data_IF_974720796347
#
_entry.id   IF_974720796347
#
_cell.length_a   1.000
_cell.length_b   1.000
_cell.length_c   1.000
_cell.angle_alpha   90.00
_cell.angle_beta   90.00
_cell.angle_gamma   90.00
#
_symmetry.space_group_name_H-M   'P 1'
#
loop_
_entity.id
_entity.type
_entity.pdbx_description
1 polymer ?
2 non-polymer ?
3 non-polymer ?
4 non-polymer ?
5 non-polymer ?
6 non-polymer ?
7 water ?
#
# COMPACT_ATOMS: atom_id res chain seq x y z
N UNK A 7 -24.27 20.28 3.28
CA UNK A 7 -23.31 19.26 3.78
C UNK A 7 -22.07 19.90 4.40
N UNK A 8 -21.80 19.54 5.66
CA UNK A 8 -20.59 20.03 6.34
C UNK A 8 -19.75 18.83 6.69
N UNK A 9 -18.59 18.73 6.04
CA UNK A 9 -17.70 17.61 6.38
C UNK A 9 -17.08 17.80 7.74
N UNK A 10 -17.09 19.04 8.26
CA UNK A 10 -16.62 19.31 9.61
C UNK A 10 -17.82 19.19 10.56
N UNK A 11 -17.85 18.12 11.29
CA UNK A 11 -18.86 17.94 12.34
C UNK A 11 -18.41 18.54 13.65
N UNK A 12 -17.11 18.74 13.85
CA UNK A 12 -16.46 19.14 15.10
C UNK A 12 -16.48 18.09 16.17
N UNK A 13 -17.05 16.97 15.93
CA UNK A 13 -17.06 15.90 16.92
C UNK A 13 -15.68 15.36 17.24
N UNK A 14 -14.69 15.58 16.36
CA UNK A 14 -13.31 15.15 16.58
C UNK A 14 -12.48 16.15 17.32
N UNK A 15 -13.07 17.29 17.70
CA UNK A 15 -12.23 18.36 18.20
C UNK A 15 -11.58 18.12 19.56
N UNK A 16 -12.04 17.09 20.29
CA UNK A 16 -11.46 16.72 21.57
C UNK A 16 -10.62 15.46 21.49
N UNK A 17 -10.33 14.97 20.27
CA UNK A 17 -9.37 13.92 20.10
C UNK A 17 -9.89 12.52 19.94
N UNK A 18 -11.24 12.35 19.94
CA UNK A 18 -11.84 11.04 19.71
C UNK A 18 -12.53 11.02 18.36
N UNK A 19 -12.70 9.83 17.80
CA UNK A 19 -13.33 9.67 16.51
C UNK A 19 -14.10 8.36 16.49
N UNK A 20 -15.11 8.32 15.65
CA UNK A 20 -15.91 7.12 15.45
C UNK A 20 -15.28 6.20 14.44
N UNK A 21 -15.31 4.91 14.77
CA UNK A 21 -14.86 3.87 13.79
C UNK A 21 -16.12 3.26 13.17
N UNK A 22 -15.96 2.14 12.45
CA UNK A 22 -17.08 1.35 11.99
C UNK A 22 -17.77 0.67 13.17
N UNK A 23 -19.12 0.83 13.19
CA UNK A 23 -19.86 0.38 14.34
C UNK A 23 -20.00 1.52 15.37
N UNK A 24 -20.20 1.17 16.63
CA UNK A 24 -20.53 2.10 17.71
C UNK A 24 -19.34 2.74 18.39
N UNK A 25 -18.18 2.10 18.32
CA UNK A 25 -17.11 2.56 19.20
C UNK A 25 -16.48 3.89 18.80
N UNK A 26 -16.03 4.64 19.80
CA UNK A 26 -15.12 5.76 19.56
C UNK A 26 -13.79 5.44 20.17
N UNK A 27 -12.75 5.95 19.50
CA UNK A 27 -11.39 5.74 19.90
C UNK A 27 -10.63 7.04 19.88
N UNK A 28 -9.58 7.12 20.68
CA UNK A 28 -8.63 8.24 20.50
C UNK A 28 -8.03 8.17 19.10
N UNK A 29 -7.72 9.36 18.59
CA UNK A 29 -7.18 9.42 17.21
C UNK A 29 -5.83 8.74 17.13
N UNK A 30 -5.08 8.60 18.20
CA UNK A 30 -3.82 7.87 18.15
C UNK A 30 -3.95 6.38 18.42
N UNK A 31 -5.15 5.87 18.60
CA UNK A 31 -5.33 4.47 18.79
C UNK A 31 -4.71 3.69 17.64
N UNK A 32 -4.11 2.50 17.93
CA UNK A 32 -3.47 1.79 16.80
C UNK A 32 -4.45 1.46 15.67
N UNK A 33 -5.75 1.28 15.91
CA UNK A 33 -6.63 1.01 14.81
C UNK A 33 -6.76 2.21 13.87
N UNK A 34 -6.97 3.37 14.47
CA UNK A 34 -7.08 4.61 13.70
C UNK A 34 -5.82 4.92 12.97
N UNK A 35 -4.70 4.69 13.60
CA UNK A 35 -3.41 4.85 12.93
C UNK A 35 -3.28 3.91 11.75
N UNK A 36 -3.74 2.69 11.86
CA UNK A 36 -3.59 1.73 10.76
C UNK A 36 -4.35 2.14 9.54
N UNK A 37 -5.65 2.43 9.67
CA UNK A 37 -6.36 2.83 8.46
C UNK A 37 -6.02 4.24 8.07
N UNK A 38 -5.55 5.07 8.98
CA UNK A 38 -5.05 6.38 8.57
C UNK A 38 -3.80 6.26 7.72
N UNK A 39 -2.89 5.36 8.03
CA UNK A 39 -1.69 5.18 7.20
C UNK A 39 -2.08 4.60 5.85
N UNK A 40 -3.06 3.72 5.78
CA UNK A 40 -3.54 3.24 4.50
C UNK A 40 -4.08 4.39 3.66
N UNK A 41 -4.79 5.34 4.29
CA UNK A 41 -5.29 6.51 3.58
C UNK A 41 -4.13 7.38 3.07
N UNK A 42 -3.10 7.57 3.90
CA UNK A 42 -1.93 8.29 3.42
C UNK A 42 -1.31 7.58 2.22
N UNK A 43 -1.19 6.26 2.27
CA UNK A 43 -0.70 5.54 1.10
C UNK A 43 -1.58 5.80 -0.11
N UNK A 44 -2.88 5.71 0.08
CA UNK A 44 -3.79 5.88 -1.03
C UNK A 44 -3.64 7.25 -1.67
N UNK A 45 -3.48 8.28 -0.87
CA UNK A 45 -3.23 9.61 -1.38
C UNK A 45 -1.92 9.68 -2.14
N UNK A 46 -0.88 9.05 -1.62
CA UNK A 46 0.38 9.01 -2.35
C UNK A 46 0.25 8.28 -3.68
N UNK A 47 -0.52 7.20 -3.71
CA UNK A 47 -0.76 6.52 -4.99
C UNK A 47 -1.47 7.43 -5.96
N UNK A 48 -2.42 8.22 -5.50
CA UNK A 48 -3.03 9.22 -6.35
C UNK A 48 -2.01 10.19 -6.91
N UNK A 49 -1.13 10.69 -6.04
CA UNK A 49 -0.07 11.60 -6.47
C UNK A 49 0.82 10.94 -7.50
N UNK A 50 1.20 9.71 -7.24
CA UNK A 50 2.05 8.98 -8.19
C UNK A 50 1.35 8.86 -9.54
N UNK A 51 0.08 8.51 -9.57
CA UNK A 51 -0.65 8.38 -10.81
C UNK A 51 -0.68 9.70 -11.58
N UNK A 52 -0.69 10.81 -10.87
CA UNK A 52 -0.70 12.12 -11.54
C UNK A 52 0.57 12.41 -12.29
N UNK A 53 1.63 11.66 -12.03
CA UNK A 53 2.93 11.82 -12.72
C UNK A 53 3.08 11.00 -13.98
N UNK A 54 2.10 10.13 -14.27
CA UNK A 54 2.08 9.36 -15.53
C UNK A 54 2.39 10.32 -16.72
N UNK A 55 3.14 9.79 -17.70
CA UNK A 55 3.42 10.47 -18.93
C UNK A 55 3.20 9.50 -20.10
N UNK A 56 3.51 9.99 -21.32
CA UNK A 56 3.23 9.14 -22.49
C UNK A 56 4.05 7.87 -22.47
N UNK A 57 5.23 7.88 -21.86
CA UNK A 57 6.04 6.67 -21.78
C UNK A 57 5.48 5.67 -20.82
N UNK A 58 4.76 6.14 -19.79
CA UNK A 58 4.34 5.31 -18.67
C UNK A 58 2.84 5.08 -18.54
N UNK A 59 2.09 5.43 -19.58
CA UNK A 59 0.64 5.30 -19.55
C UNK A 59 0.17 3.92 -19.23
N UNK A 60 0.93 2.91 -19.60
CA UNK A 60 0.52 1.55 -19.33
C UNK A 60 0.36 1.26 -17.80
N UNK A 61 0.92 2.10 -16.92
CA UNK A 61 0.78 1.89 -15.47
C UNK A 61 -0.41 2.58 -14.87
N UNK A 62 -1.11 3.40 -15.63
CA UNK A 62 -2.15 4.25 -15.01
C UNK A 62 -3.32 3.49 -14.43
N UNK A 63 -3.87 2.53 -15.20
CA UNK A 63 -5.09 1.88 -14.76
C UNK A 63 -4.86 1.05 -13.50
N UNK A 64 -3.76 0.35 -13.42
CA UNK A 64 -3.56 -0.50 -12.27
C UNK A 64 -3.31 0.32 -11.00
N UNK A 65 -2.76 1.51 -11.11
CA UNK A 65 -2.64 2.38 -9.90
C UNK A 65 -4.02 2.79 -9.42
N UNK A 66 -4.93 3.09 -10.35
CA UNK A 66 -6.29 3.41 -9.93
C UNK A 66 -6.96 2.21 -9.28
N UNK A 67 -6.74 1.02 -9.81
CA UNK A 67 -7.29 -0.18 -9.22
C UNK A 67 -6.75 -0.39 -7.80
N UNK A 68 -5.45 -0.16 -7.58
CA UNK A 68 -4.89 -0.25 -6.24
C UNK A 68 -5.61 0.73 -5.33
N UNK A 69 -5.91 1.94 -5.78
CA UNK A 69 -6.65 2.86 -4.89
C UNK A 69 -7.99 2.28 -4.44
N UNK A 70 -8.72 1.65 -5.35
CA UNK A 70 -9.98 1.01 -5.00
C UNK A 70 -9.75 -0.07 -3.94
N UNK A 71 -8.74 -0.89 -4.14
CA UNK A 71 -8.42 -1.98 -3.19
C UNK A 71 -8.02 -1.45 -1.85
N UNK A 72 -7.32 -0.30 -1.81
CA UNK A 72 -6.90 0.25 -0.51
C UNK A 72 -8.10 0.75 0.28
N UNK A 73 -9.13 1.26 -0.38
CA UNK A 73 -10.39 1.51 0.35
C UNK A 73 -10.98 0.24 0.92
N UNK A 74 -10.98 -0.83 0.16
CA UNK A 74 -11.54 -2.09 0.69
C UNK A 74 -10.71 -2.53 1.92
N UNK A 75 -9.39 -2.41 1.87
CA UNK A 75 -8.58 -2.76 3.06
C UNK A 75 -8.82 -1.87 4.21
N UNK A 76 -8.89 -0.57 3.97
CA UNK A 76 -9.14 0.38 5.06
C UNK A 76 -10.48 0.08 5.74
N UNK A 77 -11.49 -0.26 4.97
CA UNK A 77 -12.80 -0.64 5.57
C UNK A 77 -12.63 -1.72 6.60
N UNK A 78 -11.96 -2.78 6.29
CA UNK A 78 -11.83 -3.88 7.20
C UNK A 78 -10.96 -3.51 8.41
N UNK A 79 -9.94 -2.65 8.22
CA UNK A 79 -9.15 -2.22 9.36
C UNK A 79 -9.99 -1.40 10.33
N UNK A 80 -10.96 -0.66 9.81
CA UNK A 80 -11.83 0.18 10.65
C UNK A 80 -12.93 -0.61 11.34
N UNK A 81 -13.03 -1.91 11.06
CA UNK A 81 -14.13 -2.75 11.56
C UNK A 81 -13.63 -3.73 12.63
N UNK A 82 -14.15 -3.59 13.88
CA UNK A 82 -13.80 -4.58 14.89
C UNK A 82 -14.25 -5.99 14.50
N UNK A 83 -13.45 -6.98 14.84
CA UNK A 83 -13.74 -8.39 14.48
C UNK A 83 -15.01 -8.91 15.14
N UNK A 84 -15.37 -8.31 16.27
CA UNK A 84 -16.63 -8.69 17.01
C UNK A 84 -17.83 -7.73 16.84
N UNK A 85 -17.77 -6.85 15.83
CA UNK A 85 -18.91 -5.97 15.52
C UNK A 85 -20.00 -6.73 14.74
N UNK A 86 -21.10 -7.04 15.44
CA UNK A 86 -22.17 -7.90 14.90
C UNK A 86 -22.84 -7.31 13.67
N UNK A 87 -22.84 -5.99 13.55
CA UNK A 87 -23.54 -5.34 12.44
C UNK A 87 -22.69 -5.11 11.17
N UNK A 88 -21.38 -5.42 11.21
CA UNK A 88 -20.51 -5.14 10.05
C UNK A 88 -19.55 -6.27 9.92
N UNK A 89 -19.32 -6.66 8.67
CA UNK A 89 -18.37 -7.85 8.48
C UNK A 89 -17.01 -7.30 7.86
N UNK A 90 -16.15 -8.26 7.65
CA UNK A 90 -14.98 -8.09 6.78
C UNK A 90 -15.41 -8.41 5.38
N UNK A 91 -15.00 -7.58 4.44
CA UNK A 91 -15.33 -7.82 3.03
C UNK A 91 -14.12 -8.05 2.15
N UNK A 92 -12.89 -7.76 2.63
CA UNK A 92 -11.72 -7.93 1.77
C UNK A 92 -11.26 -9.38 1.80
N UNK A 93 -11.10 -9.94 0.60
CA UNK A 93 -10.53 -11.25 0.40
C UNK A 93 -9.21 -11.13 -0.40
N UNK A 94 -8.12 -11.65 0.12
CA UNK A 94 -6.84 -11.38 -0.51
C UNK A 94 -6.64 -12.14 -1.80
N UNK A 95 -7.23 -13.33 -1.97
CA UNK A 95 -6.83 -14.25 -3.03
C UNK A 95 -6.62 -13.61 -4.39
N UNK A 96 -7.67 -13.08 -4.92
CA UNK A 96 -7.61 -12.59 -6.30
C UNK A 96 -6.73 -11.31 -6.40
N UNK A 97 -6.92 -10.30 -5.53
CA UNK A 97 -6.02 -9.13 -5.64
C UNK A 97 -4.55 -9.48 -5.49
N UNK A 98 -4.24 -10.41 -4.62
CA UNK A 98 -2.85 -10.72 -4.38
C UNK A 98 -2.24 -11.50 -5.52
N UNK A 99 -2.99 -12.42 -6.14
CA UNK A 99 -2.57 -13.10 -7.36
C UNK A 99 -2.30 -12.08 -8.47
N UNK A 100 -3.21 -11.14 -8.59
CA UNK A 100 -3.09 -10.09 -9.57
C UNK A 100 -1.80 -9.30 -9.37
N UNK A 101 -1.44 -8.95 -8.13
CA UNK A 101 -0.19 -8.28 -7.88
C UNK A 101 0.99 -9.20 -8.27
N UNK A 102 0.93 -10.49 -7.87
CA UNK A 102 2.01 -11.39 -8.16
C UNK A 102 2.26 -11.55 -9.65
N UNK A 103 1.21 -11.59 -10.42
CA UNK A 103 1.40 -11.67 -11.87
C UNK A 103 2.11 -10.45 -12.42
N UNK A 104 1.77 -9.24 -11.93
CA UNK A 104 2.49 -8.03 -12.29
C UNK A 104 3.93 -8.10 -11.82
N UNK A 105 4.19 -8.51 -10.58
CA UNK A 105 5.51 -8.58 -10.12
C UNK A 105 6.36 -9.53 -11.00
N UNK A 106 5.81 -10.71 -11.31
CA UNK A 106 6.52 -11.65 -12.19
C UNK A 106 6.81 -11.01 -13.56
N UNK A 107 5.83 -10.42 -14.17
CA UNK A 107 6.03 -9.85 -15.48
C UNK A 107 7.06 -8.74 -15.46
N UNK A 108 6.94 -7.82 -14.48
CA UNK A 108 7.87 -6.70 -14.43
C UNK A 108 9.26 -7.15 -14.03
N UNK A 109 9.38 -8.17 -13.20
CA UNK A 109 10.70 -8.68 -12.85
C UNK A 109 11.37 -9.32 -14.09
N UNK A 110 10.60 -10.01 -14.89
CA UNK A 110 11.14 -10.65 -16.08
C UNK A 110 11.64 -9.65 -17.09
N UNK A 111 10.94 -8.55 -17.29
CA UNK A 111 11.22 -7.68 -18.38
C UNK A 111 12.40 -6.74 -18.13
N UNK A 112 12.67 -6.34 -16.87
CA UNK A 112 13.68 -5.32 -16.61
C UNK A 112 15.04 -5.97 -16.50
N UNK A 113 16.12 -5.20 -16.57
CA UNK A 113 17.47 -5.81 -16.43
C UNK A 113 17.66 -6.48 -15.06
N UNK A 114 18.13 -7.72 -14.99
CA UNK A 114 18.30 -8.44 -13.72
C UNK A 114 19.35 -7.78 -12.84
N UNK A 115 19.09 -7.68 -11.54
CA UNK A 115 20.08 -7.28 -10.54
C UNK A 115 20.15 -8.42 -9.51
N UNK A 116 21.32 -8.62 -8.98
CA UNK A 116 21.52 -9.21 -7.65
C UNK A 116 21.66 -8.36 -6.43
N UNK A 117 22.02 -7.12 -6.66
CA UNK A 117 22.32 -6.18 -5.60
C UNK A 117 21.17 -5.20 -5.37
N UNK A 118 21.13 -4.62 -4.18
CA UNK A 118 20.19 -3.54 -3.92
C UNK A 118 20.41 -2.42 -4.92
N UNK A 119 19.33 -1.75 -5.29
CA UNK A 119 19.38 -0.58 -6.16
C UNK A 119 19.12 0.71 -5.35
N UNK A 120 19.67 1.82 -5.79
CA UNK A 120 19.25 3.08 -5.22
C UNK A 120 17.78 3.33 -5.56
N UNK A 121 16.95 3.72 -4.59
CA UNK A 121 15.53 3.96 -4.92
C UNK A 121 15.43 5.29 -5.60
N UNK A 122 15.31 5.32 -6.90
CA UNK A 122 15.29 6.56 -7.65
C UNK A 122 15.26 6.28 -9.14
N UNK A 123 15.61 7.31 -9.90
CA UNK A 123 15.54 7.26 -11.36
C UNK A 123 14.63 8.34 -11.89
N UNK A 124 13.65 7.96 -12.67
CA UNK A 124 12.68 8.89 -13.18
C UNK A 124 11.84 9.40 -12.05
N UNK A 125 11.09 10.46 -12.29
CA UNK A 125 10.19 10.98 -11.26
C UNK A 125 9.13 9.91 -10.91
N UNK A 126 8.58 9.23 -11.90
CA UNK A 126 7.58 8.23 -11.60
C UNK A 126 8.20 7.04 -10.86
N UNK A 127 9.35 6.55 -11.31
CA UNK A 127 9.98 5.42 -10.61
C UNK A 127 10.27 5.76 -9.16
N UNK A 128 10.76 7.01 -8.95
CA UNK A 128 11.04 7.45 -7.60
C UNK A 128 9.76 7.54 -6.77
N UNK A 129 8.70 8.05 -7.36
CA UNK A 129 7.42 8.08 -6.63
C UNK A 129 6.94 6.67 -6.31
N UNK A 130 7.18 5.70 -7.17
CA UNK A 130 6.79 4.32 -6.89
C UNK A 130 7.65 3.77 -5.73
N UNK A 131 8.92 4.14 -5.63
CA UNK A 131 9.69 3.79 -4.45
C UNK A 131 9.14 4.50 -3.19
N UNK A 132 8.72 5.74 -3.27
CA UNK A 132 8.09 6.36 -2.12
C UNK A 132 6.84 5.53 -1.77
N UNK A 133 6.04 5.15 -2.74
CA UNK A 133 4.87 4.31 -2.47
C UNK A 133 5.27 3.02 -1.79
N UNK A 134 6.33 2.39 -2.26
CA UNK A 134 6.87 1.17 -1.66
C UNK A 134 7.10 1.36 -0.16
N UNK A 135 7.79 2.44 0.20
CA UNK A 135 8.11 2.64 1.60
C UNK A 135 6.96 3.12 2.43
N UNK A 136 6.01 3.87 1.89
CA UNK A 136 4.82 4.23 2.68
C UNK A 136 3.97 2.99 2.89
N UNK A 137 3.90 2.10 1.89
CA UNK A 137 3.18 0.84 2.10
C UNK A 137 3.77 0.08 3.26
N UNK A 138 5.07 0.03 3.33
CA UNK A 138 5.77 -0.71 4.40
C UNK A 138 5.55 -0.05 5.75
N UNK A 139 5.48 1.27 5.78
CA UNK A 139 5.11 2.00 7.02
C UNK A 139 3.68 1.66 7.45
N UNK A 140 2.75 1.68 6.51
CA UNK A 140 1.38 1.29 6.83
C UNK A 140 1.34 -0.16 7.33
N UNK A 141 2.11 -1.05 6.70
CA UNK A 141 2.18 -2.45 7.16
C UNK A 141 2.64 -2.53 8.59
N UNK A 142 3.63 -1.75 8.99
CA UNK A 142 4.06 -1.77 10.38
C UNK A 142 2.90 -1.43 11.32
N UNK A 143 2.13 -0.41 10.94
CA UNK A 143 0.95 0.02 11.72
C UNK A 143 -0.09 -1.08 11.80
N UNK A 144 -0.32 -1.74 10.71
CA UNK A 144 -1.26 -2.88 10.70
C UNK A 144 -0.78 -3.98 11.65
N UNK A 145 0.50 -4.28 11.66
CA UNK A 145 1.03 -5.30 12.60
C UNK A 145 0.90 -4.79 14.02
N UNK A 146 1.14 -3.53 14.29
CA UNK A 146 0.88 -3.01 15.63
C UNK A 146 -0.56 -3.29 16.05
N UNK A 147 -1.52 -3.00 15.19
CA UNK A 147 -2.91 -3.28 15.51
C UNK A 147 -3.15 -4.76 15.72
N UNK A 148 -2.51 -5.61 14.90
CA UNK A 148 -2.68 -7.09 14.97
C UNK A 148 -2.23 -7.68 16.27
N UNK A 149 -1.27 -7.03 16.86
CA UNK A 149 -0.75 -7.53 18.13
C UNK A 149 -1.70 -7.21 19.29
N UNK A 150 -2.66 -6.33 19.10
CA UNK A 150 -3.62 -5.96 20.16
C UNK A 150 -5.01 -6.38 19.88
N UNK A 151 -5.42 -6.56 18.64
CA UNK A 151 -6.80 -6.79 18.29
C UNK A 151 -6.88 -7.76 17.15
N UNK A 152 -7.98 -8.48 17.02
CA UNK A 152 -8.17 -9.36 15.89
C UNK A 152 -8.47 -8.57 14.63
N UNK A 153 -7.72 -8.88 13.55
CA UNK A 153 -7.85 -8.18 12.29
C UNK A 153 -8.18 -9.13 11.19
N UNK A 154 -8.56 -8.59 10.04
CA UNK A 154 -8.65 -9.43 8.86
C UNK A 154 -7.26 -9.67 8.31
N UNK A 155 -6.69 -10.82 8.58
CA UNK A 155 -5.29 -11.11 8.17
C UNK A 155 -5.10 -11.05 6.65
N UNK A 156 -6.17 -11.17 5.87
CA UNK A 156 -6.04 -11.00 4.43
C UNK A 156 -5.53 -9.60 4.07
N UNK A 157 -5.88 -8.59 4.86
CA UNK A 157 -5.34 -7.24 4.59
C UNK A 157 -3.83 -7.24 4.73
N UNK A 158 -3.30 -7.89 5.75
CA UNK A 158 -1.87 -7.97 5.92
C UNK A 158 -1.19 -8.65 4.75
N UNK A 159 -1.74 -9.79 4.30
CA UNK A 159 -1.15 -10.46 3.18
C UNK A 159 -1.03 -9.54 1.96
N UNK A 160 -2.11 -8.91 1.64
CA UNK A 160 -2.16 -8.03 0.47
C UNK A 160 -1.20 -6.85 0.62
N UNK A 161 -1.20 -6.22 1.79
CA UNK A 161 -0.32 -5.06 1.99
C UNK A 161 1.14 -5.46 1.96
N UNK A 162 1.48 -6.64 2.50
CA UNK A 162 2.84 -7.14 2.33
C UNK A 162 3.18 -7.26 0.85
N UNK A 163 2.34 -7.96 0.12
CA UNK A 163 2.64 -8.14 -1.32
C UNK A 163 2.71 -6.82 -2.08
N UNK A 164 1.88 -5.87 -1.68
CA UNK A 164 1.83 -4.59 -2.37
C UNK A 164 3.16 -3.87 -2.37
N UNK A 165 3.95 -3.95 -1.33
CA UNK A 165 5.26 -3.24 -1.41
C UNK A 165 6.24 -3.90 -2.36
N UNK A 166 6.14 -5.23 -2.50
CA UNK A 166 6.92 -5.88 -3.58
C UNK A 166 6.39 -5.44 -4.95
N UNK A 167 5.10 -5.31 -5.13
CA UNK A 167 4.58 -4.73 -6.35
C UNK A 167 5.18 -3.38 -6.61
N UNK A 168 5.21 -2.48 -5.61
CA UNK A 168 5.74 -1.16 -5.90
C UNK A 168 7.22 -1.18 -6.26
N UNK A 169 8.00 -2.06 -5.65
CA UNK A 169 9.39 -2.21 -6.06
C UNK A 169 9.46 -2.60 -7.52
N UNK A 170 8.75 -3.63 -7.90
CA UNK A 170 8.78 -4.14 -9.28
C UNK A 170 8.30 -3.09 -10.28
N UNK A 171 7.22 -2.40 -9.91
CA UNK A 171 6.68 -1.35 -10.76
C UNK A 171 7.65 -0.16 -10.87
N UNK A 172 8.38 0.15 -9.81
CA UNK A 172 9.35 1.26 -9.89
C UNK A 172 10.44 0.90 -10.89
N UNK A 173 10.93 -0.32 -10.82
CA UNK A 173 11.94 -0.73 -11.80
C UNK A 173 11.35 -0.71 -13.20
N UNK A 174 10.12 -1.14 -13.36
CA UNK A 174 9.47 -1.12 -14.66
C UNK A 174 9.29 0.31 -15.17
N UNK A 175 8.96 1.26 -14.29
CA UNK A 175 8.87 2.62 -14.70
C UNK A 175 10.21 3.14 -15.26
N UNK A 176 11.31 2.83 -14.60
CA UNK A 176 12.62 3.23 -15.14
C UNK A 176 12.84 2.56 -16.52
N UNK A 177 12.52 1.28 -16.62
CA UNK A 177 12.67 0.58 -17.91
C UNK A 177 11.86 1.27 -18.99
N UNK A 178 10.67 1.73 -18.68
CA UNK A 178 9.80 2.34 -19.72
C UNK A 178 10.38 3.65 -20.24
N UNK A 179 11.24 4.31 -19.51
CA UNK A 179 11.92 5.51 -20.00
C UNK A 179 13.38 5.22 -20.32
N UNK A 180 13.80 3.99 -20.22
CA UNK A 180 15.23 3.62 -20.45
C UNK A 180 16.16 4.40 -19.57
N UNK A 181 15.76 4.54 -18.28
CA UNK A 181 16.61 5.07 -17.27
C UNK A 181 17.25 3.89 -16.55
N UNK A 182 18.57 3.78 -16.52
CA UNK A 182 19.15 2.63 -15.80
C UNK A 182 19.04 2.81 -14.30
N UNK A 183 18.86 1.69 -13.61
CA UNK A 183 18.96 1.70 -12.13
C UNK A 183 20.42 1.81 -11.75
N UNK A 184 20.67 2.35 -10.57
CA UNK A 184 22.01 2.46 -10.00
C UNK A 184 22.12 1.49 -8.84
N UNK A 185 23.27 0.84 -8.66
CA UNK A 185 23.43 -0.12 -7.58
C UNK A 185 23.93 0.54 -6.32
N UNK A 186 23.52 0.00 -5.18
CA UNK A 186 24.16 0.30 -3.93
C UNK A 186 25.61 -0.25 -4.00
N UNK A 187 26.59 0.63 -3.81
CA UNK A 187 27.99 0.27 -4.07
C UNK A 187 28.56 -0.76 -3.09
N UNK A 188 28.02 -0.89 -1.89
CA UNK A 188 28.50 -1.87 -0.92
C UNK A 188 27.57 -3.05 -0.77
N UNK A 189 26.63 -3.23 -1.71
CA UNK A 189 25.67 -4.34 -1.62
C UNK A 189 26.34 -5.69 -1.77
N UNK A 190 25.88 -6.66 -1.00
CA UNK A 190 26.12 -8.06 -1.28
C UNK A 190 25.11 -8.49 -2.36
N UNK A 191 25.23 -9.72 -2.87
CA UNK A 191 24.20 -10.27 -3.73
C UNK A 191 23.10 -10.73 -2.80
N UNK A 192 21.99 -10.01 -2.82
CA UNK A 192 20.90 -10.24 -1.90
C UNK A 192 19.67 -10.82 -2.57
N UNK A 193 19.50 -10.66 -3.88
CA UNK A 193 18.31 -11.13 -4.58
C UNK A 193 18.67 -12.51 -5.17
N UNK A 194 18.04 -13.54 -4.65
CA UNK A 194 18.32 -14.92 -5.09
C UNK A 194 17.03 -15.71 -5.34
#
# INVERSE_FOLDING_TARGET
GASAPMVKIYTKNGDKGQTRIIGKQILYKNDPRVAAYGEVDELNSWVGYTKSLINSHTQVLSNELEEIQQLLFDCGHDLATPADDERHSFKFKQEQPTVWLEEKIDNYTQVVPAVKKFILPGGTQLASALHVARTITRRAERQIVQLMREEQINQDVLIFINRLSDYFFAAARYANYLEQQPDMLYRNSKDVFR
#
